data_IF_117411311735
#
_entry.id   IF_117411311735
#
_cell.length_a   1.000
_cell.length_b   1.000
_cell.length_c   1.000
_cell.angle_alpha   90.00
_cell.angle_beta   90.00
_cell.angle_gamma   90.00
#
_symmetry.space_group_name_H-M   'P 1'
#
loop_
_entity.id
_entity.type
_entity.pdbx_description
1 polymer ?
#
# COMPACT_ATOMS: atom_id res chain seq x y z
N UNK A 1 -4.87 7.64 -0.11
CA UNK A 1 -3.36 6.79 0.12
C UNK A 1 -3.52 5.73 -0.09
N UNK A 2 -1.97 4.97 -0.71
CA UNK A 2 -1.52 3.56 -1.57
C UNK A 2 -2.78 2.86 -1.26
N UNK A 3 -2.54 1.70 -2.08
CA UNK A 3 -3.46 0.45 -1.33
C UNK A 3 -1.86 -0.48 -0.50
N UNK A 4 -2.09 -1.62 0.00
CA UNK A 4 -1.31 -2.60 0.48
C UNK A 4 -0.28 -2.72 -0.08
N UNK A 5 0.07 -3.09 -1.60
CA UNK A 5 1.00 -3.86 -1.91
C UNK A 5 1.80 -2.39 -2.33
N UNK A 6 0.78 -1.24 -3.09
CA UNK A 6 1.73 0.21 -3.21
C UNK A 6 2.71 0.12 -1.87
N UNK A 7 2.10 -0.04 -0.67
CA UNK A 7 3.00 0.78 0.77
C UNK A 7 3.84 -0.15 1.00
N UNK A 8 3.99 -1.03 0.69
CA UNK A 8 4.36 -2.52 1.19
C UNK A 8 5.89 -2.25 0.08
N UNK A 9 5.74 -1.72 -1.01
CA UNK A 9 6.51 -1.63 -2.64
C UNK A 9 7.65 -0.15 -2.21
N UNK A 10 6.65 0.60 -1.42
CA UNK A 10 7.71 2.02 -0.70
C UNK A 10 8.37 1.78 0.52
N UNK A 11 8.20 0.56 1.11
CA UNK A 11 8.96 -0.17 2.43
C UNK A 11 8.49 0.02 3.48
N UNK A 12 7.05 0.25 3.50
CA UNK A 12 6.28 0.31 5.08
C UNK A 12 6.31 -1.27 4.92
N UNK A 13 6.34 -1.69 6.17
CA UNK A 13 5.93 -2.72 7.11
C UNK A 13 4.86 -2.96 7.14
N UNK A 14 3.70 -3.72 7.51
CA UNK A 14 2.75 -4.69 8.11
C UNK A 14 2.79 -4.67 9.15
N UNK A 15 2.76 -4.74 10.52
CA UNK A 15 2.62 -5.58 11.98
C UNK A 15 1.47 -6.23 12.69
N UNK A 16 1.21 -6.59 13.34
CA UNK A 16 0.00 -6.99 14.33
C UNK A 16 0.16 -5.61 15.26
N UNK A 17 -0.88 -5.45 15.86
CA UNK A 17 -0.85 -4.79 17.09
C UNK A 17 -1.52 -5.86 18.29
N UNK A 18 -0.47 -5.14 19.38
CA UNK A 18 -0.62 -6.72 20.27
C UNK A 18 -1.62 -5.72 21.51
N UNK A 19 -2.57 -6.42 22.44
CA UNK A 19 -2.76 -5.57 22.96
C UNK A 19 -3.30 -3.98 23.32
N UNK A 20 -3.95 -4.23 22.15
CA UNK A 20 -5.13 -3.20 21.87
C UNK A 20 -6.36 -3.17 21.68
N UNK A 21 -7.62 -2.21 21.88
CA UNK A 21 -8.82 -1.99 21.65
C UNK A 21 -9.23 -2.07 19.75
N UNK A 22 -9.86 -2.81 19.12
CA UNK A 22 -9.95 -3.19 18.13
C UNK A 22 -11.28 -1.74 17.95
N UNK A 23 -10.76 -0.66 16.90
CA UNK A 23 -9.94 -0.67 15.75
C UNK A 23 -8.68 0.18 15.95
N UNK A 24 -7.68 0.17 16.76
CA UNK A 24 -7.02 1.12 16.98
C UNK A 24 -5.57 0.66 15.62
N UNK A 25 -4.93 1.82 15.13
CA UNK A 25 -4.30 1.60 14.45
C UNK A 25 -3.22 2.72 14.48
N UNK A 26 -2.08 2.56 14.44
CA UNK A 26 -0.99 3.16 14.68
C UNK A 26 -0.18 3.35 13.40
N UNK A 27 0.59 4.30 12.81
CA UNK A 27 1.74 4.52 11.86
C UNK A 27 3.52 5.08 12.47
N UNK A 28 4.47 4.27 12.39
CA UNK A 28 5.54 5.23 12.72
C UNK A 28 6.86 4.73 12.02
N UNK A 29 7.56 5.95 11.27
CA UNK A 29 8.60 5.44 10.57
C UNK A 29 8.55 4.39 9.53
N UNK A 30 8.02 4.11 8.95
CA UNK A 30 7.25 3.19 7.87
C UNK A 30 6.68 1.68 8.34
N UNK A 31 6.39 2.02 9.86
CA UNK A 31 5.36 0.13 10.23
C UNK A 31 4.09 0.85 10.74
N UNK A 32 3.40 0.46 9.71
CA UNK A 32 2.29 0.45 10.07
C UNK A 32 1.30 -0.77 11.40
N UNK A 33 0.85 -0.55 12.10
CA UNK A 33 0.48 -1.58 13.18
C UNK A 33 -0.76 -1.67 13.07
N UNK A 34 -1.66 -2.83 12.99
CA UNK A 34 -2.81 -2.74 12.73
C UNK A 34 -3.41 -4.11 13.91
N UNK A 35 -4.41 -4.00 14.64
CA UNK A 35 -4.96 -5.11 15.19
C UNK A 35 -5.20 -6.38 14.21
N UNK A 36 -5.29 -7.51 14.39
CA UNK A 36 -5.49 -8.61 14.18
C UNK A 36 -6.85 -8.52 13.71
N UNK A 37 -7.01 -8.84 12.63
CA UNK A 37 -8.81 -9.43 11.99
C UNK A 37 -9.04 -10.53 11.91
N UNK A 38 -10.19 -11.51 12.12
CA UNK A 38 -10.72 -12.35 11.41
C UNK A 38 -11.70 -12.45 10.59
N UNK A 39 -11.42 -12.92 9.55
CA UNK A 39 -12.25 -12.50 8.19
C UNK A 39 -13.55 -13.84 7.97
N UNK A 40 -14.83 -13.62 8.42
CA UNK A 40 -15.72 -14.63 7.75
C UNK A 40 -17.05 -14.39 6.93
N UNK A 41 -17.48 -14.89 6.87
CA UNK A 41 -19.07 -14.77 6.44
C UNK A 41 -19.58 -13.71 7.24
N UNK A 42 -19.59 -13.75 8.51
CA UNK A 42 -20.51 -12.78 9.38
C UNK A 42 -19.35 -11.39 9.34
N UNK A 43 -18.61 -11.36 8.54
CA UNK A 43 -17.39 -10.50 8.73
C UNK A 43 -18.43 -9.15 8.34
N UNK A 44 -19.04 -8.98 7.21
CA UNK A 44 -19.55 -8.04 6.23
C UNK A 44 -20.96 -7.62 6.73
N UNK A 45 -21.97 -8.50 7.76
CA UNK A 45 -22.81 -8.17 8.28
C UNK A 45 -22.41 -7.38 9.28
N UNK A 46 -21.68 -7.54 10.21
CA UNK A 46 -21.17 -6.82 12.10
C UNK A 46 -21.02 -5.57 11.55
N UNK A 47 -20.42 -5.19 10.19
CA UNK A 47 -19.28 -4.45 10.59
C UNK A 47 -20.42 -3.06 9.30
N UNK A 48 -21.30 -3.85 8.58
CA UNK A 48 -22.43 -2.95 8.15
C UNK A 48 -22.97 -2.53 9.49
N UNK A 49 -23.76 -3.61 10.51
CA UNK A 49 -24.43 -2.76 10.97
C UNK A 49 -23.77 -1.54 12.49
N UNK A 50 -22.14 -2.20 12.50
CA UNK A 50 -21.86 -1.10 13.35
C UNK A 50 -21.55 0.61 12.58
N UNK A 51 -21.32 0.41 11.10
CA UNK A 51 -21.16 1.69 10.51
C UNK A 51 -22.82 1.98 11.02
N UNK A 52 -23.57 1.12 10.28
CA UNK A 52 -25.01 2.15 10.51
C UNK A 52 -25.26 2.65 12.15
N UNK A 53 -24.99 1.73 13.02
CA UNK A 53 -25.11 2.18 14.33
C UNK A 53 -24.31 3.53 14.54
N UNK A 54 -23.03 4.01 13.76
CA UNK A 54 -22.48 5.13 14.04
C UNK A 54 -23.14 6.50 13.43
N UNK A 55 -23.88 5.77 12.53
CA UNK A 55 -24.33 6.95 11.55
C UNK A 55 -25.74 7.13 12.42
N UNK A 56 -26.21 6.21 12.66
CA UNK A 56 -27.65 6.74 13.43
C UNK A 56 -27.29 7.36 14.69
N UNK A 57 -26.45 7.08 15.82
CA UNK A 57 -26.11 8.00 17.08
C UNK A 57 -24.99 8.20 16.58
N UNK A 58 -24.77 9.61 16.24
CA UNK A 58 -23.54 10.24 15.87
C UNK A 58 -22.43 10.96 16.99
N UNK A 59 -22.97 10.69 18.32
CA UNK A 59 -22.46 10.65 20.16
C UNK A 59 -21.56 9.83 19.94
N UNK A 60 -21.27 8.92 19.70
CA UNK A 60 -21.19 7.32 19.85
C UNK A 60 -19.86 7.22 18.94
N UNK A 61 -19.28 8.35 18.39
CA UNK A 61 -18.13 8.34 17.50
C UNK A 61 -18.46 7.48 16.27
N UNK A 62 -16.99 7.69 15.39
CA UNK A 62 -17.21 6.73 14.13
C UNK A 62 -15.81 6.03 13.80
N UNK A 63 -15.40 5.47 15.06
CA UNK A 63 -14.29 4.18 15.24
C UNK A 63 -14.69 3.17 13.78
N UNK A 64 -15.68 2.66 13.73
CA UNK A 64 -15.85 1.65 12.54
C UNK A 64 -15.77 2.13 11.53
N UNK A 65 -16.69 3.30 11.43
CA UNK A 65 -16.58 4.22 9.73
C UNK A 65 -15.59 4.30 9.43
N UNK A 66 -14.13 4.72 10.13
CA UNK A 66 -13.16 5.49 9.99
C UNK A 66 -12.23 4.18 9.47
N UNK A 67 -12.29 3.25 10.58
CA UNK A 67 -11.59 1.88 10.08
C UNK A 67 -11.54 1.45 8.51
N UNK A 68 -13.55 1.48 8.56
CA UNK A 68 -13.94 0.95 7.12
C UNK A 68 -13.23 1.58 5.83
N UNK A 69 -12.88 3.18 5.95
CA UNK A 69 -12.20 4.14 4.80
C UNK A 69 -10.75 3.74 4.81
N UNK A 70 -10.00 3.12 6.26
CA UNK A 70 -8.79 2.68 5.94
C UNK A 70 -8.48 1.38 5.31
N UNK A 71 -9.46 0.46 5.18
CA UNK A 71 -9.36 -0.83 4.74
C UNK A 71 -9.85 -0.73 3.52
N UNK A 72 -10.87 0.03 3.05
CA UNK A 72 -11.03 -0.13 1.42
C UNK A 72 -9.54 0.80 0.82
N UNK A 73 -9.14 1.82 1.75
CA UNK A 73 -8.01 2.22 1.10
C UNK A 73 -6.87 1.58 1.07
N UNK A 74 -6.43 0.20 1.81
CA UNK A 74 -5.34 -0.26 1.67
C UNK A 74 -6.08 -2.00 1.13
N UNK A 75 -7.41 -2.18 0.66
CA UNK A 75 -7.53 -3.32 0.26
C UNK A 75 -8.48 -3.22 -0.90
N UNK A 76 -7.87 -3.17 -2.20
CA UNK A 76 -8.58 -2.95 -3.99
C UNK A 76 -8.42 -4.55 -3.81
N UNK A 77 -7.07 -5.00 -4.31
CA UNK A 77 -7.55 -5.97 -5.10
C UNK A 77 -6.75 -7.75 -4.16
N UNK A 78 -6.89 -9.03 -4.55
CA UNK A 78 -6.07 -10.15 -3.72
C UNK A 78 -5.02 -9.98 -3.49
N UNK A 79 -4.51 -9.00 -3.91
CA UNK A 79 -3.24 -8.97 -3.79
C UNK A 79 -2.72 -8.47 -2.33
N UNK A 80 -3.40 -7.01 -2.44
CA UNK A 80 -3.31 -6.15 -1.03
C UNK A 80 -3.78 -7.17 0.05
N UNK A 81 -5.04 -8.11 -0.22
CA UNK A 81 -5.43 -9.10 1.19
C UNK A 81 -4.28 -10.10 1.34
N UNK A 82 -3.18 -10.40 0.50
CA UNK A 82 -2.25 -11.21 0.75
C UNK A 82 -1.10 -10.34 1.27
N UNK A 83 -0.82 -9.22 1.01
CA UNK A 83 0.03 -8.42 1.78
C UNK A 83 -0.25 -8.85 3.57
N UNK A 84 -1.71 -8.11 3.73
CA UNK A 84 -2.08 -8.37 4.74
C UNK A 84 -2.45 -9.57 5.32
N UNK A 85 -2.53 -10.75 5.07
CA UNK A 85 -2.18 -11.62 5.54
C UNK A 85 -1.06 -12.53 5.47
N UNK A 86 -0.08 -11.76 4.80
CA UNK A 86 1.33 -12.48 5.30
C UNK A 86 1.64 -11.98 6.14
N UNK A 87 1.75 -10.46 6.55
CA UNK A 87 1.82 -10.00 7.62
C UNK A 87 1.07 -9.98 8.88
N UNK A 88 -0.13 -10.72 8.96
CA UNK A 88 -1.01 -11.47 10.25
C UNK A 88 -1.75 -10.42 10.47
N UNK A 89 -1.88 -9.50 9.74
CA UNK A 89 -3.40 -8.19 10.23
C UNK A 89 -4.82 -9.35 9.67
N UNK A 90 -4.68 -10.05 8.49
CA UNK A 90 -5.68 -10.34 7.81
C UNK A 90 -6.01 -12.33 8.25
N UNK A 91 -6.58 -12.66 9.40
CA UNK A 91 -7.02 -14.18 9.12
C UNK A 91 -7.68 -14.61 8.62
N UNK A 92 -7.70 -15.23 7.42
CA UNK A 92 -8.70 -15.70 6.46
C UNK A 92 -9.16 -17.02 6.72
N UNK A 93 -10.35 -17.36 7.24
CA UNK A 93 -10.94 -18.43 6.98
C UNK A 93 -11.27 -19.13 5.93
N UNK A 94 -12.59 -19.98 5.78
CA UNK A 94 -12.83 -20.51 4.34
C UNK A 94 -12.90 -19.63 3.69
N UNK A 95 -12.63 -18.76 3.41
CA UNK A 95 -12.55 -17.33 2.07
C UNK A 95 -11.29 -17.48 1.44
N UNK A 96 -11.71 -17.33 -0.01
CA UNK A 96 -10.17 -17.13 -0.84
C UNK A 96 -10.35 -15.39 -0.70
N UNK A 97 -8.79 -15.12 -1.07
CA UNK A 97 -8.34 -13.68 -1.65
C UNK A 97 -9.14 -12.75 -2.08
N UNK A 98 -9.67 -13.49 -3.01
CA UNK A 98 -10.49 -12.34 -3.95
C UNK A 98 -12.33 -12.33 -3.16
N UNK A 99 -12.72 -13.11 -2.34
CA UNK A 99 -13.88 -13.05 -1.57
C UNK A 99 -14.02 -11.92 -0.55
N UNK A 100 -12.28 -12.03 -0.06
CA UNK A 100 -11.82 -10.99 1.19
C UNK A 100 -11.99 -9.43 0.23
N UNK A 101 -11.12 -9.52 -0.44
CA UNK A 101 -11.11 -8.34 -1.31
C UNK A 101 -12.57 -7.70 -1.80
N UNK A 102 -13.32 -8.75 -2.26
CA UNK A 102 -15.10 -8.18 -2.70
C UNK A 102 -15.38 -8.26 -1.85
N UNK A 103 -15.17 -8.45 -0.06
CA UNK A 103 -15.98 -8.39 1.02
C UNK A 103 -15.92 -6.29 1.13
N UNK A 104 -14.16 -6.82 1.02
CA UNK A 104 -14.36 -5.01 1.55
C UNK A 104 -14.43 -3.43 0.73
N UNK A 105 -14.53 -3.77 -0.36
CA UNK A 105 -15.10 -3.46 -1.55
C UNK A 105 -16.47 -3.16 -1.87
N UNK A 106 -17.14 -4.21 -1.02
CA UNK A 106 -18.70 -4.04 -0.95
C UNK A 106 -19.15 -3.13 0.76
N UNK A 107 -18.46 -3.68 1.49
CA UNK A 107 -18.30 -2.92 2.95
C UNK A 107 -18.51 -1.12 2.45
N UNK A 108 -17.45 -0.82 1.64
CA UNK A 108 -17.45 0.57 1.41
C UNK A 108 -18.75 1.62 0.50
N UNK A 109 -19.43 0.29 -0.20
CA UNK A 109 -20.76 0.59 -1.01
C UNK A 109 -21.68 1.13 -0.08
N UNK A 110 -22.45 2.51 -0.19
CA UNK A 110 -23.18 3.06 0.57
C UNK A 110 -22.96 3.61 1.79
N UNK A 111 -21.46 3.46 2.44
CA UNK A 111 -21.06 4.34 3.34
C UNK A 111 -20.54 5.81 3.23
N UNK A 112 -21.70 6.72 4.07
CA UNK A 112 -21.38 8.24 4.28
C UNK A 112 -20.12 8.37 5.08
N UNK A 113 -19.06 9.22 4.28
CA UNK A 113 -17.90 9.40 4.83
C UNK A 113 -18.11 11.41 5.28
N UNK A 114 -18.10 10.93 6.50
CA UNK A 114 -18.19 12.73 7.19
C UNK A 114 -16.82 13.43 6.64
N UNK A 115 -16.87 14.52 6.57
CA UNK A 115 -15.59 15.34 7.14
C UNK A 115 -15.38 15.89 7.90
N UNK A 116 -15.22 15.21 8.93
CA UNK A 116 -14.80 15.55 10.19
C UNK A 116 -13.36 14.92 10.59
N UNK A 117 -12.86 15.59 12.11
CA UNK A 117 -11.44 14.93 12.88
C UNK A 117 -11.59 13.52 12.65
N UNK A 118 -10.92 12.98 12.05
CA UNK A 118 -10.88 11.01 12.17
C UNK A 118 -9.45 11.18 13.00
N UNK A 119 -9.99 10.00 13.70
CA UNK A 119 -8.23 9.39 15.23
C UNK A 119 -7.27 9.33 13.89
N UNK A 120 -7.57 8.39 12.44
CA UNK A 120 -6.54 7.84 11.52
C UNK A 120 -5.77 9.40 11.20
N UNK A 121 -6.36 10.32 11.07
CA UNK A 121 -6.02 11.56 10.09
C UNK A 121 -4.28 12.05 10.37
N UNK A 122 -3.84 11.43 11.64
CA UNK A 122 -2.84 11.44 11.54
C UNK A 122 -1.97 10.47 11.18
N UNK A 123 -2.58 8.94 11.57
CA UNK A 123 -1.82 8.16 10.62
C UNK A 123 -1.52 8.36 9.18
N UNK A 124 -2.72 8.77 8.36
CA UNK A 124 -2.95 9.35 6.75
C UNK A 124 -1.81 9.84 6.13
N UNK A 125 -1.90 11.69 7.40
CA UNK A 125 -0.65 12.57 7.32
C UNK A 125 0.48 11.86 7.17
N UNK A 126 0.88 10.89 8.46
CA UNK A 126 2.67 10.21 8.28
C UNK A 126 2.63 8.90 7.42
N UNK A 127 1.62 8.20 6.96
CA UNK A 127 2.06 7.40 5.64
C UNK A 127 2.04 8.16 4.39
N UNK A 128 1.90 9.44 3.70
CA UNK A 128 1.61 10.20 3.01
C UNK A 128 3.18 10.94 2.79
N UNK A 129 3.38 11.39 3.95
CA UNK A 129 4.53 12.40 4.11
C UNK A 129 6.09 11.31 3.91
N UNK A 130 6.01 9.77 4.58
CA UNK A 130 7.28 8.66 4.53
C UNK A 130 6.65 8.44 3.27
N UNK A 131 5.40 8.24 2.51
CA UNK A 131 5.73 7.50 0.79
C UNK A 131 6.12 9.22 -0.19
N UNK A 132 5.86 10.07 0.07
CA UNK A 132 6.30 11.00 -0.84
C UNK A 132 7.87 11.36 -0.60
N UNK A 133 8.44 11.62 0.77
CA UNK A 133 9.76 11.35 1.00
C UNK A 133 10.39 10.03 0.10
N UNK A 134 10.30 9.25 0.34
CA UNK A 134 10.63 8.21 -0.38
C UNK A 134 9.90 7.99 -1.95
N UNK A 135 8.94 8.39 -2.14
CA UNK A 135 8.75 8.40 -3.75
C UNK A 135 9.60 9.67 -5.11
N UNK A 136 9.74 10.72 -3.69
CA UNK A 136 10.64 11.54 -4.28
C UNK A 136 12.21 11.36 -4.58
N UNK A 137 12.69 10.90 -3.72
CA UNK A 137 14.29 9.83 -3.49
C UNK A 137 13.96 8.83 -4.87
N UNK A 138 13.12 7.96 -4.63
CA UNK A 138 13.06 6.83 -5.81
C UNK A 138 13.36 7.82 -7.19
N UNK A 139 12.06 8.61 -7.30
CA UNK A 139 12.43 9.53 -8.58
C UNK A 139 13.53 10.21 -9.05
N UNK A 140 14.08 10.61 -8.13
CA UNK A 140 15.78 11.35 -8.00
C UNK A 140 16.50 10.55 -8.43
N UNK A 141 16.79 9.03 -7.98
CA UNK A 141 17.80 8.22 -8.17
C UNK A 141 18.24 7.91 -9.81
N UNK A 142 16.96 7.85 -10.66
CA UNK A 142 17.12 7.31 -12.16
C UNK A 142 17.74 8.78 -13.02
N UNK A 143 17.45 9.83 -12.18
CA UNK A 143 17.83 10.73 -12.64
C UNK A 143 19.51 11.08 -12.66
N UNK A 144 20.15 10.62 -11.35
CA UNK A 144 21.25 10.49 -10.77
C UNK A 144 22.66 9.33 -11.43
N UNK A 145 21.78 8.53 -11.93
CA UNK A 145 22.75 7.62 -12.60
C UNK A 145 22.62 7.55 -14.15
N UNK A 146 21.61 7.71 -14.75
CA UNK A 146 21.25 7.78 -16.29
C UNK A 146 22.59 8.57 -16.60
N UNK A 147 22.80 10.11 -15.95
CA UNK A 147 23.86 10.90 -16.26
C UNK A 147 24.99 11.01 -15.47
N UNK A 148 25.60 10.21 -15.35
CA UNK A 148 26.72 9.94 -14.51
C UNK A 148 27.90 9.90 -15.21
N UNK A 149 28.01 9.19 -16.42
CA UNK A 149 28.86 9.04 -17.37
C UNK A 149 28.76 9.31 -19.16
N UNK A 150 27.58 9.94 -19.60
CA UNK A 150 27.64 9.86 -21.03
C UNK A 150 28.28 9.47 -22.02
N UNK A 151 29.73 9.56 -21.54
CA UNK A 151 30.67 9.25 -22.27
C UNK A 151 32.24 8.41 -22.38
N UNK A 152 31.01 7.17 -21.45
CA UNK A 152 31.43 5.87 -21.74
C UNK A 152 30.89 5.24 -22.68
N UNK A 153 29.46 5.44 -23.19
CA UNK A 153 28.63 4.70 -23.78
C UNK A 153 29.56 5.17 -25.43
N UNK A 154 30.05 6.79 -25.71
CA UNK A 154 30.67 6.70 -26.73
C UNK A 154 31.74 6.32 -27.06
N UNK A 155 32.51 6.25 -26.21
CA UNK A 155 34.01 5.35 -26.19
C UNK A 155 34.21 4.00 -26.99
N UNK A 156 33.14 3.24 -25.87
CA UNK A 156 32.79 1.68 -26.20
C UNK A 156 32.55 1.97 -28.37
N UNK A 157 31.63 2.72 -28.50
CA UNK A 157 30.76 2.76 -29.69
C UNK A 157 31.82 2.80 -30.78
N UNK A 158 32.45 4.18 -30.62
CA UNK A 158 33.79 4.07 -31.49
C UNK A 158 34.56 2.98 -31.75
N UNK A 159 35.34 2.51 -30.80
CA UNK A 159 36.79 1.34 -30.51
C UNK A 159 35.85 0.25 -31.41
N UNK A 160 34.50 -0.55 -31.19
CA UNK A 160 34.21 -1.47 -32.34
C UNK A 160 33.60 -0.65 -33.71
N UNK A 161 33.60 0.29 -33.89
CA UNK A 161 33.87 0.85 -34.99
C UNK A 161 35.32 1.26 -36.10
N UNK A 162 36.30 1.05 -35.13
CA UNK A 162 37.84 1.37 -35.32
C UNK A 162 38.05 -0.01 -35.77
N UNK A 163 38.12 -1.29 -34.58
CA UNK A 163 38.43 -2.56 -35.41
C UNK A 163 37.80 -3.31 -36.45
N UNK A 164 36.35 -2.74 -36.73
CA UNK A 164 35.89 -3.42 -37.66
C UNK A 164 36.34 -2.63 -39.19
N UNK A 165 37.23 -1.68 -39.56
CA UNK A 165 37.16 -0.69 -40.38
C UNK A 165 38.79 -1.36 -41.10
N UNK A 166 39.51 -1.81 -40.12
CA UNK A 166 41.16 -2.65 -40.07
C UNK A 166 41.46 -3.90 -40.89
N UNK A 167 40.60 -4.60 -41.02
CA UNK A 167 39.84 -5.95 -41.61
C UNK A 167 41.01 -5.99 -43.44
N UNK A 168 42.05 -5.74 -43.25
CA UNK A 168 42.94 -5.91 -44.39
C UNK A 168 42.15 -6.32 -45.69
N UNK A 169 41.84 -5.59 -46.64
CA UNK A 169 41.29 -6.10 -48.11
C UNK A 169 42.48 -7.01 -48.59
N UNK A 170 42.57 -8.07 -48.41
CA UNK A 170 44.12 -9.45 -48.55
C UNK A 170 43.32 -10.69 -48.67
N UNK A 171 42.58 -10.70 -50.13
CA UNK A 171 42.69 -12.10 -51.19
C UNK A 171 41.98 -11.66 -52.16
N UNK A 172 42.70 -11.72 -53.79
CA UNK A 172 42.38 -12.03 -54.84
C UNK A 172 42.07 -13.24 -55.41
#
# INVERSE_FOLDING_TARGET
MPNATELQKAGVKFTPKENCSFPDVSFNNGVMKIPTFYVSEHTLPILRNLIAFEQCYPSTGRYFTFYDDLMDSLVDTPKDVKVLQQAGILEIGLSNQKEVAQLFNQLCKDVYYYKGTSYLNMVYSDVNYYCDSKWNRWKAFPKRNYFRNPWTITSVVAATTLDLTELPKQAQ
#
